data_IF_675091032580
#
_entry.id   IF_675091032580
#
_cell.length_a   1.000
_cell.length_b   1.000
_cell.length_c   1.000
_cell.angle_alpha   90.00
_cell.angle_beta   90.00
_cell.angle_gamma   90.00
#
_symmetry.space_group_name_H-M   'P 1'
#
loop_
_entity.id
_entity.type
_entity.pdbx_description
1 polymer ?
#
# COMPACT_ATOMS: atom_id res chain seq x y z
N UNK A 1 -15.35 18.14 -1.35
CA UNK A 1 -15.99 17.14 -0.40
C UNK A 1 -16.42 15.77 -1.03
N UNK A 2 -15.02 14.80 -1.25
CA UNK A 2 -15.56 13.63 -2.48
C UNK A 2 -15.39 12.64 -1.27
N UNK A 3 -15.97 12.17 -0.52
CA UNK A 3 -15.96 11.06 0.28
C UNK A 3 -17.34 9.93 -0.13
N UNK A 4 -16.20 9.05 -0.57
CA UNK A 4 -16.79 7.56 -1.25
C UNK A 4 -16.57 7.24 -2.50
N UNK A 5 -16.49 8.69 -3.75
CA UNK A 5 -16.56 8.20 -4.75
C UNK A 5 -15.18 7.95 -5.30
N UNK A 6 -15.13 6.34 -5.66
CA UNK A 6 -13.75 5.60 -6.48
C UNK A 6 -13.66 6.64 -7.98
N UNK A 7 -12.04 7.43 -8.19
CA UNK A 7 -12.05 7.80 -8.82
C UNK A 7 -12.05 6.88 -9.99
N UNK A 8 -13.06 6.99 -10.95
CA UNK A 8 -13.87 6.22 -12.33
C UNK A 8 -12.39 5.83 -13.28
N UNK A 9 -11.31 5.91 -12.59
CA UNK A 9 -9.87 5.28 -13.64
C UNK A 9 -8.69 4.83 -12.81
N UNK A 10 -8.40 3.61 -13.81
CA UNK A 10 -7.53 2.46 -12.94
C UNK A 10 -5.81 3.82 -12.75
N UNK A 11 -5.76 4.09 -11.26
CA UNK A 11 -4.54 4.35 -10.90
C UNK A 11 -3.61 3.74 -10.48
N UNK A 12 -1.74 4.13 -10.86
CA UNK A 12 -0.53 3.34 -10.23
C UNK A 12 -0.67 3.71 -9.02
N UNK A 13 -0.53 2.23 -7.99
CA UNK A 13 -0.12 2.56 -6.90
C UNK A 13 -1.43 3.08 -5.80
N UNK A 14 -2.60 3.14 -6.46
CA UNK A 14 -3.70 3.18 -5.90
C UNK A 14 -4.65 2.17 -5.75
N UNK A 15 -5.01 1.74 -4.52
CA UNK A 15 -5.82 0.31 -4.50
C UNK A 15 -7.13 0.71 -3.39
N UNK A 16 -8.55 0.26 -3.67
CA UNK A 16 -9.16 0.30 -2.50
C UNK A 16 -9.39 -0.83 -1.72
N UNK A 17 -9.46 -1.01 -0.57
CA UNK A 17 -9.55 -2.14 0.39
C UNK A 17 -10.49 -1.86 0.80
N UNK A 18 -11.06 -3.11 1.94
CA UNK A 18 -11.95 -3.21 2.98
C UNK A 18 -11.22 -3.06 4.38
N UNK A 19 -11.50 -2.57 5.19
CA UNK A 19 -10.30 -2.60 6.47
C UNK A 19 -11.32 -2.25 7.59
N UNK A 20 -11.16 -2.67 8.54
CA UNK A 20 -11.57 -2.31 10.06
C UNK A 20 -11.08 -1.46 10.75
N UNK A 21 -12.30 -0.25 11.14
CA UNK A 21 -11.94 0.98 11.50
C UNK A 21 -12.29 0.99 13.04
N UNK A 22 -12.00 1.88 14.21
CA UNK A 22 -13.20 1.59 15.45
C UNK A 22 -14.51 1.58 15.46
N UNK A 23 -14.99 2.24 14.10
CA UNK A 23 -16.43 2.86 14.18
C UNK A 23 -17.02 1.44 13.33
N UNK A 24 -16.50 0.53 12.77
CA UNK A 24 -16.51 -0.21 11.97
C UNK A 24 -15.79 -0.28 10.64
N UNK A 25 -16.67 -1.93 9.81
CA UNK A 25 -16.00 -2.01 8.34
C UNK A 25 -15.71 -0.64 7.29
N UNK A 26 -14.78 -0.01 6.83
CA UNK A 26 -14.61 1.14 5.85
C UNK A 26 -13.84 1.05 4.86
N UNK A 27 -13.97 1.56 3.64
CA UNK A 27 -13.60 1.54 2.13
C UNK A 27 -12.05 2.51 2.73
N UNK A 28 -11.36 1.85 2.28
CA UNK A 28 -9.84 2.41 2.79
C UNK A 28 -8.91 2.70 1.48
N UNK A 29 -8.76 3.95 0.76
CA UNK A 29 -7.70 4.15 -0.21
C UNK A 29 -6.29 3.83 0.33
N UNK A 30 -5.29 2.81 -0.52
CA UNK A 30 -3.93 2.73 0.00
C UNK A 30 -3.65 3.40 -1.16
N UNK A 31 -2.57 4.29 -0.86
CA UNK A 31 -1.46 4.89 -2.17
C UNK A 31 -0.21 4.29 -1.45
N UNK A 32 0.21 3.86 -2.92
CA UNK A 32 1.73 4.09 -2.65
C UNK A 32 2.86 4.43 -4.12
N UNK A 33 4.02 5.50 -3.18
CA UNK A 33 4.57 5.77 -4.06
C UNK A 33 6.02 5.37 -3.91
N UNK A 34 6.31 4.90 -5.54
CA UNK A 34 7.96 4.46 -5.51
C UNK A 34 9.08 5.11 -6.36
N UNK A 35 9.94 5.80 -5.42
CA UNK A 35 11.01 6.86 -5.15
C UNK A 35 12.43 6.10 -5.15
N UNK A 36 13.03 7.02 -6.80
CA UNK A 36 14.44 6.47 -6.26
C UNK A 36 15.33 6.86 -5.10
N UNK A 37 16.13 5.98 -4.18
CA UNK A 37 16.20 5.88 -3.01
C UNK A 37 17.44 4.87 -2.21
N UNK A 38 16.89 4.33 -0.56
CA UNK A 38 18.08 3.70 -0.50
C UNK A 38 17.42 2.33 0.17
N UNK A 39 16.68 2.13 -0.32
CA UNK A 39 15.25 1.04 0.61
C UNK A 39 14.80 1.55 1.36
N UNK A 40 14.30 2.55 2.26
CA UNK A 40 13.67 2.92 3.23
C UNK A 40 12.19 2.78 2.72
N UNK A 41 10.72 2.31 3.29
CA UNK A 41 9.88 1.91 3.81
C UNK A 41 9.47 3.08 4.95
N UNK A 42 8.59 3.91 4.23
CA UNK A 42 7.82 4.62 5.43
C UNK A 42 6.40 4.91 5.09
N UNK A 43 5.57 4.32 6.41
CA UNK A 43 4.27 4.41 6.38
C UNK A 43 3.50 5.62 7.19
N UNK A 44 2.36 6.12 6.68
CA UNK A 44 1.74 7.15 7.23
C UNK A 44 0.15 6.61 7.06
N UNK A 45 -0.66 7.52 7.55
CA UNK A 45 -1.80 7.73 7.84
C UNK A 45 -2.93 7.02 9.01
N UNK A 46 -2.03 6.90 10.42
CA UNK A 46 -2.73 6.77 11.63
C UNK A 46 -2.50 5.06 11.65
N UNK A 47 -1.47 4.45 11.11
CA UNK A 47 -1.74 3.05 11.21
C UNK A 47 -1.08 2.78 12.35
N UNK A 48 -1.53 1.42 13.19
CA UNK A 48 -1.56 0.42 13.83
C UNK A 48 -0.58 -0.37 13.72
N UNK A 49 -0.36 -1.33 15.06
CA UNK A 49 1.10 -2.33 14.57
C UNK A 49 0.80 -3.18 13.80
N UNK A 50 -0.34 -3.84 14.01
CA UNK A 50 -1.20 -4.68 13.10
C UNK A 50 -1.01 -4.66 11.38
N UNK A 51 -1.33 -3.41 11.26
CA UNK A 51 -1.84 -2.98 10.27
C UNK A 51 -0.79 -2.33 9.29
N UNK A 52 0.94 -2.09 10.21
CA UNK A 52 1.68 -2.22 10.18
C UNK A 52 2.93 -3.48 9.73
N UNK A 53 2.52 -3.79 10.53
CA UNK A 53 2.65 -5.75 10.33
C UNK A 53 2.53 -6.52 8.41
N UNK A 54 1.29 -5.66 8.53
CA UNK A 54 0.73 -6.02 7.01
C UNK A 54 1.63 -6.00 6.16
N UNK A 55 2.05 -4.56 6.09
CA UNK A 55 2.78 -3.72 5.07
C UNK A 55 3.86 -4.62 5.15
N UNK A 56 4.60 -4.87 6.26
CA UNK A 56 5.84 -5.65 5.79
C UNK A 56 5.43 -6.99 5.39
N UNK A 57 4.75 -7.52 5.80
CA UNK A 57 4.22 -8.84 4.69
C UNK A 57 4.23 -8.70 3.41
N UNK A 58 3.06 -7.88 2.96
CA UNK A 58 3.01 -7.64 1.99
C UNK A 58 4.77 -7.10 1.15
N UNK A 59 5.72 -6.57 1.58
CA UNK A 59 6.77 -5.97 1.24
C UNK A 59 7.29 -7.37 1.11
N UNK A 60 7.46 -8.10 1.95
CA UNK A 60 7.99 -9.67 2.15
C UNK A 60 7.52 -10.53 1.01
N UNK A 61 6.53 -10.45 0.47
CA UNK A 61 5.68 -10.90 -0.21
C UNK A 61 5.97 -10.60 -1.91
N UNK A 62 6.16 -9.46 -1.73
CA UNK A 62 6.39 -8.60 -3.03
C UNK A 62 7.98 -8.97 -3.34
N UNK A 63 9.01 -8.48 -2.85
CA UNK A 63 10.66 -9.03 -2.61
C UNK A 63 10.51 -10.49 -2.88
N UNK A 64 9.76 -11.30 -2.32
CA UNK A 64 10.16 -12.64 -2.77
C UNK A 64 9.73 -13.02 -4.27
N UNK A 65 8.77 -12.24 -4.56
CA UNK A 65 8.47 -12.31 -6.16
C UNK A 65 8.39 -11.79 -7.14
N UNK A 66 9.32 -11.06 -6.68
CA UNK A 66 10.05 -9.74 -8.01
C UNK A 66 10.42 -10.19 -9.59
N UNK A 67 10.96 -11.18 -9.13
CA UNK A 67 11.18 -11.74 -10.46
C UNK A 67 10.28 -12.29 -11.14
N UNK A 68 9.18 -12.97 -10.48
CA UNK A 68 7.96 -13.53 -11.16
C UNK A 68 6.99 -12.60 -11.84
N UNK A 69 6.97 -11.28 -10.96
CA UNK A 69 6.16 -10.03 -11.02
C UNK A 69 6.79 -8.87 -12.16
N UNK A 70 8.27 -9.20 -12.45
CA UNK A 70 8.61 -8.38 -13.28
C UNK A 70 9.42 -7.28 -12.63
N UNK A 71 9.46 -7.26 -11.75
CA UNK A 71 10.03 -6.26 -11.09
C UNK A 71 11.87 -6.56 -10.78
N UNK A 72 12.68 -5.40 -10.53
CA UNK A 72 13.90 -5.41 -10.67
C UNK A 72 13.98 -6.07 -9.52
N UNK A 73 15.42 -6.84 -9.18
CA UNK A 73 15.66 -7.98 -7.69
C UNK A 73 16.27 -6.86 -6.86
N UNK A 74 17.11 -5.77 -7.54
CA UNK A 74 17.70 -5.02 -6.47
C UNK A 74 16.52 -3.38 -6.03
N UNK A 75 15.73 -3.82 -6.32
CA UNK A 75 14.51 -2.42 -5.88
C UNK A 75 14.10 -2.16 -4.26
N UNK A 76 14.32 -3.36 -3.22
CA UNK A 76 14.34 -2.62 -2.41
C UNK A 76 15.85 -1.94 -1.73
N UNK A 77 16.80 -2.05 -2.20
CA UNK A 77 17.72 -1.32 -2.40
C UNK A 77 17.88 0.04 -2.88
N UNK A 78 17.40 0.33 -3.97
CA UNK A 78 17.24 1.77 -4.60
C UNK A 78 16.22 2.37 -4.81
N UNK A 79 15.22 1.49 -4.47
CA UNK A 79 14.02 2.44 -4.02
C UNK A 79 13.30 2.73 -2.73
N UNK A 80 13.21 3.91 -2.49
CA UNK A 80 12.19 4.42 -1.32
C UNK A 80 10.96 3.77 -1.76
N UNK A 81 10.46 3.67 -0.70
CA UNK A 81 8.69 3.04 -0.81
C UNK A 81 7.95 3.83 0.33
N UNK A 82 7.25 4.44 0.05
CA UNK A 82 5.81 5.13 1.14
C UNK A 82 4.65 4.63 0.64
N UNK A 83 4.25 3.84 1.62
CA UNK A 83 2.40 3.71 1.94
C UNK A 83 1.68 4.51 3.06
N UNK A 84 0.78 5.16 2.10
CA UNK A 84 -0.33 6.03 2.84
C UNK A 84 -1.53 5.79 2.47
N UNK A 85 -2.32 5.78 3.82
CA UNK A 85 -4.23 5.32 4.18
C UNK A 85 -3.96 6.86 4.65
N UNK A 86 -5.61 7.07 3.51
CA UNK A 86 -6.00 8.46 3.97
C UNK A 86 -6.94 7.87 4.92
N UNK A 87 -7.50 8.54 5.59
CA UNK A 87 -7.65 10.06 6.12
C UNK A 87 -6.14 9.66 7.43
N UNK A 88 -6.02 10.95 7.48
CA UNK A 88 -4.48 10.31 8.51
C UNK A 88 -4.99 11.20 10.05
N UNK A 89 -5.96 11.12 10.29
CA UNK A 89 -6.38 11.76 11.64
C UNK A 89 -7.17 10.42 12.05
N UNK A 90 -7.64 9.52 11.62
CA UNK A 90 -8.56 8.64 12.17
C UNK A 90 -7.22 7.26 12.12
N UNK A 91 -7.68 6.48 13.11
CA UNK A 91 -6.87 5.43 13.60
C UNK A 91 -7.30 4.28 12.50
N UNK A 92 -6.00 3.37 11.92
CA UNK A 92 -6.54 2.42 10.84
C UNK A 92 -5.95 1.27 11.67
N UNK A 93 -5.88 0.37 12.33
CA UNK A 93 -5.30 -0.97 12.80
C UNK A 93 -6.57 -2.34 11.96
N UNK A 94 -5.69 -3.45 12.56
CA UNK A 94 -6.05 -5.04 11.62
C UNK A 94 -5.29 -5.01 10.47
N UNK A 95 -5.64 -6.43 10.13
CA UNK A 95 -4.74 -7.10 9.22
C UNK A 95 -5.20 -7.34 7.61
N UNK A 96 -6.34 -7.13 7.45
CA UNK A 96 -7.74 -7.19 6.56
C UNK A 96 -7.31 -6.39 5.16
N UNK A 97 -6.54 -5.90 5.43
CA UNK A 97 -5.93 -4.40 4.28
C UNK A 97 -4.48 -5.24 3.41
N UNK A 98 -3.79 -6.29 4.03
CA UNK A 98 -2.96 -7.12 3.46
C UNK A 98 -2.82 -7.41 2.34
N UNK A 99 -3.58 -8.00 1.47
CA UNK A 99 -4.05 -8.10 -0.05
C UNK A 99 -3.66 -6.95 -0.88
N UNK A 100 -4.75 -5.59 -0.27
CA UNK A 100 -4.43 -4.07 -0.98
C UNK A 100 -3.39 -3.46 -1.07
N UNK A 101 -2.51 -4.17 -0.12
CA UNK A 101 -1.19 -3.07 0.46
C UNK A 101 0.09 -3.88 -0.81
N UNK A 102 -0.30 -5.13 -0.95
CA UNK A 102 0.44 -6.08 -1.91
C UNK A 102 0.13 -6.21 -3.42
N UNK A 103 -0.93 -5.66 -3.43
CA UNK A 103 -2.03 -5.19 -4.93
C UNK A 103 -1.07 -3.46 -5.46
N UNK A 104 -1.45 -2.91 -4.23
CA UNK A 104 -1.04 -1.34 -4.74
C UNK A 104 0.49 -1.40 -4.73
N UNK A 105 1.54 -2.25 -3.78
CA UNK A 105 2.91 -1.96 -3.90
C UNK A 105 3.44 -3.16 -5.25
N UNK A 106 2.57 -4.10 -5.36
CA UNK A 106 3.22 -4.01 -7.17
C UNK A 106 2.73 -3.23 -8.21
N UNK A 107 1.24 -2.91 -8.10
CA UNK A 107 1.00 -1.51 -9.46
C UNK A 107 2.23 -0.65 -9.26
N UNK A 108 2.57 0.13 -8.26
CA UNK A 108 3.73 0.82 -8.35
C UNK A 108 5.01 0.54 -8.69
N UNK A 109 5.29 -0.75 -8.14
CA UNK A 109 6.89 -1.59 -9.05
C UNK A 109 6.66 -1.51 -10.42
N UNK A 110 5.19 -1.83 -10.86
CA UNK A 110 5.48 -2.23 -12.07
C UNK A 110 4.86 -1.08 -13.23
N UNK A 111 4.49 -0.75 -12.52
CA UNK A 111 3.56 0.70 -13.03
C UNK A 111 2.87 0.64 -14.21
N UNK A 112 1.74 -0.63 -13.34
CA UNK A 112 0.57 -1.42 -14.26
C UNK A 112 -0.74 -0.85 -13.54
N UNK A 113 -1.76 0.16 -13.95
CA UNK A 113 -3.15 0.74 -12.67
C UNK A 113 -3.45 -0.43 -12.42
N UNK A 114 -4.45 -0.41 -11.32
CA UNK A 114 -5.36 -0.82 -10.67
C UNK A 114 -6.55 -0.47 -10.57
#
# INVERSE_FOLDING_TARGET
YHFGLTENKDQIGQVHGLAWTETGGDLLTIEVAVVPGKGKAIYTGHLGEIMQESIHAALTVVRSRCQSLGIAKDFYEKTDIHVHVPEGATPKDGPSAGISMCTALVSALTNIPV
#
